data_IF_057712646010
#
_entry.id   IF_057712646010
#
_cell.length_a   1.000
_cell.length_b   1.000
_cell.length_c   1.000
_cell.angle_alpha   90.00
_cell.angle_beta   90.00
_cell.angle_gamma   90.00
#
_symmetry.space_group_name_H-M   'P 1'
#
loop_
_entity.id
_entity.type
_entity.pdbx_description
1 polymer ?
#
# COMPACT_ATOMS: atom_id res chain seq x y z
N UNK A 1 -53.87 55.62 86.14
CA UNK A 1 -52.74 55.31 86.40
C UNK A 1 -53.39 53.64 86.39
N UNK A 2 -52.80 52.88 85.06
CA UNK A 2 -53.61 51.41 85.13
C UNK A 2 -52.54 50.41 85.78
N UNK A 3 -53.18 49.52 86.69
CA UNK A 3 -53.00 47.97 87.34
C UNK A 3 -52.62 47.44 86.12
N UNK A 4 -51.53 47.03 86.04
CA UNK A 4 -50.72 45.87 85.34
C UNK A 4 -51.03 44.81 85.77
N UNK A 5 -51.98 43.73 85.44
CA UNK A 5 -52.23 42.73 85.94
C UNK A 5 -51.63 41.77 86.07
N UNK A 6 -50.62 41.15 87.24
CA UNK A 6 -49.61 39.80 87.13
C UNK A 6 -50.20 38.54 87.21
N UNK A 7 -49.79 38.55 85.56
CA UNK A 7 -50.02 37.09 85.44
C UNK A 7 -49.60 35.90 85.76
N UNK A 8 -50.15 35.03 86.58
CA UNK A 8 -49.22 34.26 87.57
C UNK A 8 -49.26 32.89 86.37
N UNK A 9 -48.49 32.33 85.73
CA UNK A 9 -47.59 31.74 85.21
C UNK A 9 -48.01 30.05 85.62
N UNK A 10 -48.88 29.54 85.57
CA UNK A 10 -49.30 28.01 86.11
C UNK A 10 -48.91 27.29 85.39
N UNK A 11 -48.26 26.24 85.83
CA UNK A 11 -47.68 24.66 84.60
C UNK A 11 -48.61 24.56 83.88
N UNK A 12 -50.26 23.77 83.94
CA UNK A 12 -50.71 24.31 83.23
C UNK A 12 -50.69 25.42 81.71
N UNK A 13 -50.23 26.61 82.23
CA UNK A 13 -50.38 27.36 81.01
C UNK A 13 -49.21 27.51 80.22
N UNK A 14 -48.06 26.95 80.55
CA UNK A 14 -46.53 26.60 80.48
C UNK A 14 -47.02 25.35 78.96
N UNK A 15 -47.79 24.32 79.43
CA UNK A 15 -47.79 23.39 78.82
C UNK A 15 -48.74 23.65 77.72
N UNK A 16 -49.86 24.53 78.17
CA UNK A 16 -51.10 24.88 77.02
C UNK A 16 -49.82 25.80 75.81
N UNK A 17 -49.40 26.55 76.55
CA UNK A 17 -48.41 27.31 75.30
C UNK A 17 -47.64 26.42 74.54
N UNK A 18 -46.98 25.68 75.19
CA UNK A 18 -46.42 24.39 73.97
C UNK A 18 -46.96 23.52 73.25
N UNK A 19 -48.31 22.99 73.39
CA UNK A 19 -49.20 22.33 72.88
C UNK A 19 -49.45 23.13 71.53
N UNK A 20 -50.03 24.35 71.92
CA UNK A 20 -50.52 25.76 70.99
C UNK A 20 -49.41 25.65 69.75
N UNK A 21 -48.11 25.70 70.66
CA UNK A 21 -46.97 25.98 69.56
C UNK A 21 -46.92 24.54 68.15
N UNK A 22 -46.77 23.68 68.81
CA UNK A 22 -46.86 22.51 68.41
C UNK A 22 -47.78 21.95 67.63
N UNK A 23 -49.17 22.79 68.02
CA UNK A 23 -50.05 22.52 66.91
C UNK A 23 -50.23 23.43 65.47
N UNK A 24 -49.66 24.33 65.99
CA UNK A 24 -49.35 25.70 65.17
C UNK A 24 -48.28 25.65 64.30
N UNK A 25 -47.11 25.22 64.56
CA UNK A 25 -45.78 24.58 64.51
C UNK A 25 -46.24 23.26 63.12
N UNK A 26 -47.09 22.39 63.50
CA UNK A 26 -46.91 21.71 62.53
C UNK A 26 -47.82 21.57 61.27
N UNK A 27 -48.56 22.65 61.52
CA UNK A 27 -49.83 22.48 60.40
C UNK A 27 -48.93 23.42 59.07
N UNK A 28 -47.76 24.58 59.70
CA UNK A 28 -47.05 25.28 58.45
C UNK A 28 -46.12 24.44 57.67
N UNK A 29 -45.43 23.13 58.08
CA UNK A 29 -45.08 21.97 57.25
C UNK A 29 -46.03 21.36 56.13
N UNK A 30 -46.96 21.41 56.65
CA UNK A 30 -47.72 20.43 55.74
C UNK A 30 -47.93 21.47 54.29
N UNK A 31 -48.36 22.72 54.42
CA UNK A 31 -48.43 23.76 53.38
C UNK A 31 -47.19 23.92 52.47
N UNK A 32 -46.12 23.42 53.22
CA UNK A 32 -45.18 24.40 52.27
C UNK A 32 -45.32 23.33 50.75
N UNK A 33 -45.48 24.48 49.52
CA UNK A 33 -45.33 23.45 48.38
C UNK A 33 -43.89 24.15 48.07
N UNK A 34 -43.74 22.04 47.69
CA UNK A 34 -42.17 21.80 47.45
C UNK A 34 -42.09 22.42 46.40
N UNK A 35 -41.31 23.25 46.15
CA UNK A 35 -41.05 23.84 44.86
C UNK A 35 -39.93 23.21 45.03
N UNK A 36 -39.74 22.08 43.76
CA UNK A 36 -38.58 21.37 43.14
C UNK A 36 -37.60 22.26 42.17
N UNK A 37 -36.65 22.60 42.35
CA UNK A 37 -35.93 23.25 41.72
C UNK A 37 -35.78 22.71 40.58
N UNK A 38 -35.54 23.39 39.49
CA UNK A 38 -34.82 22.65 38.18
C UNK A 38 -33.67 21.84 38.83
N UNK A 39 -33.83 20.77 37.79
CA UNK A 39 -32.43 19.90 37.97
C UNK A 39 -31.84 19.20 39.08
N UNK A 40 -33.20 19.11 40.09
CA UNK A 40 -32.97 18.72 41.32
C UNK A 40 -33.19 17.27 41.67
N UNK A 41 -34.02 16.68 40.44
CA UNK A 41 -34.68 15.14 40.27
C UNK A 41 -33.56 14.45 39.90
N UNK A 42 -32.48 13.57 40.57
CA UNK A 42 -31.83 12.58 40.10
C UNK A 42 -32.07 11.44 40.29
N UNK A 43 -32.06 10.66 40.19
CA UNK A 43 -32.21 8.48 39.22
C UNK A 43 -31.98 8.34 40.74
N UNK A 44 -32.06 8.98 41.86
CA UNK A 44 -32.25 8.38 43.58
C UNK A 44 -33.70 8.58 43.68
N UNK A 45 -33.98 9.74 43.28
CA UNK A 45 -35.19 9.89 43.49
C UNK A 45 -36.47 9.19 42.92
N UNK A 46 -35.84 8.86 41.44
CA UNK A 46 -36.80 7.87 40.77
C UNK A 46 -37.01 6.50 41.06
N UNK A 47 -38.04 5.54 40.99
CA UNK A 47 -37.89 3.92 40.98
C UNK A 47 -37.30 3.66 39.72
N UNK A 48 -36.39 2.61 39.89
CA UNK A 48 -36.06 2.06 38.70
C UNK A 48 -37.63 1.43 37.91
N UNK A 49 -37.28 1.87 36.53
CA UNK A 49 -38.78 1.51 35.47
C UNK A 49 -40.16 1.86 35.85
N UNK A 50 -40.14 2.81 36.65
CA UNK A 50 -41.40 3.43 36.84
C UNK A 50 -41.92 4.98 36.02
N UNK A 51 -41.30 5.10 34.75
CA UNK A 51 -40.83 6.28 33.74
C UNK A 51 -41.49 5.03 32.55
N UNK A 52 -42.85 5.60 32.27
CA UNK A 52 -42.74 5.16 30.95
C UNK A 52 -43.13 6.08 29.80
N UNK A 53 -42.76 5.65 28.38
CA UNK A 53 -42.98 7.10 27.40
C UNK A 53 -43.97 7.15 27.37
N UNK A 54 -45.16 7.10 27.60
CA UNK A 54 -46.15 7.99 28.29
C UNK A 54 -45.49 9.14 29.12
N UNK A 55 -45.55 9.00 29.80
CA UNK A 55 -44.67 10.14 30.74
C UNK A 55 -44.07 11.25 30.54
N UNK A 56 -43.68 10.92 29.20
CA UNK A 56 -42.58 11.94 28.00
C UNK A 56 -43.85 12.58 27.10
N UNK A 57 -43.60 14.24 27.10
CA UNK A 57 -44.13 14.92 25.98
C UNK A 57 -43.69 14.21 24.69
N UNK A 58 -44.43 13.89 23.46
CA UNK A 58 -43.88 13.56 22.18
C UNK A 58 -42.70 14.33 21.84
N UNK A 59 -41.56 13.35 21.39
CA UNK A 59 -40.47 13.93 20.97
C UNK A 59 -39.60 14.42 22.27
N UNK A 60 -39.66 14.02 23.26
CA UNK A 60 -39.05 14.61 23.94
C UNK A 60 -38.01 13.28 24.87
N UNK A 61 -38.08 12.00 24.36
CA UNK A 61 -37.58 11.49 24.11
C UNK A 61 -36.44 10.75 23.49
N UNK A 62 -34.91 11.32 23.63
CA UNK A 62 -33.81 11.09 23.02
C UNK A 62 -34.08 10.28 22.25
N UNK A 63 -33.86 9.67 20.87
CA UNK A 63 -33.78 8.46 20.31
C UNK A 63 -32.41 8.29 20.24
N UNK A 64 -32.12 6.54 21.13
CA UNK A 64 -31.47 5.95 21.45
C UNK A 64 -29.97 6.24 20.06
N UNK A 65 -28.87 6.31 20.24
CA UNK A 65 -28.17 5.92 19.14
C UNK A 65 -28.17 5.54 18.56
N UNK A 66 -28.01 5.77 16.86
CA UNK A 66 -27.93 4.47 15.63
C UNK A 66 -26.91 3.27 16.13
N UNK A 67 -28.08 2.04 15.95
CA UNK A 67 -27.04 0.88 15.94
C UNK A 67 -25.69 0.96 15.14
N UNK A 68 -24.59 0.35 15.89
CA UNK A 68 -23.26 -0.01 15.00
C UNK A 68 -23.82 -0.09 13.09
N UNK A 69 -23.22 0.34 12.71
CA UNK A 69 -22.68 -0.06 11.25
C UNK A 69 -22.59 -1.75 11.18
N UNK A 70 -23.14 -2.47 10.59
CA UNK A 70 -22.61 -4.00 10.29
C UNK A 70 -21.31 -3.98 9.94
N UNK A 71 -20.42 -4.94 10.01
CA UNK A 71 -19.29 -5.13 9.38
C UNK A 71 -19.37 -5.53 7.78
N UNK A 72 -18.38 -4.79 7.62
CA UNK A 72 -17.78 -4.42 5.72
C UNK A 72 -18.14 -5.92 5.37
N UNK A 73 -18.95 -6.16 4.42
CA UNK A 73 -18.64 -7.55 3.43
C UNK A 73 -17.35 -7.88 3.32
N UNK A 74 -17.08 -9.25 3.39
CA UNK A 74 -15.37 -9.52 3.01
C UNK A 74 -15.34 -9.38 1.89
N UNK A 75 -14.00 -8.45 1.33
CA UNK A 75 -13.47 -8.20 0.64
C UNK A 75 -13.49 -9.37 -0.49
N UNK A 76 -14.17 -9.04 -2.38
CA UNK A 76 -14.49 -9.61 -3.12
C UNK A 76 -12.68 -10.95 -3.36
N UNK A 77 -12.82 -11.74 -4.33
CA UNK A 77 -11.79 -12.70 -4.51
C UNK A 77 -11.46 -11.81 -5.00
N UNK A 78 -9.91 -11.73 -5.32
CA UNK A 78 -8.74 -11.15 -6.28
C UNK A 78 -8.73 -11.69 -7.77
N UNK A 79 -9.02 -10.61 -8.20
CA UNK A 79 -9.20 -10.92 -9.75
C UNK A 79 -7.96 -11.94 -10.44
N UNK A 80 -8.06 -12.46 -11.38
CA UNK A 80 -7.49 -12.96 -12.21
C UNK A 80 -5.79 -13.30 -12.33
N UNK A 81 -4.49 -13.39 -12.24
CA UNK A 81 -3.98 -12.94 -12.87
C UNK A 81 -3.82 -12.67 -14.12
N UNK A 82 -3.04 -11.65 -14.54
CA UNK A 82 -3.03 -10.97 -16.07
C UNK A 82 -1.93 -12.00 -17.03
N UNK A 83 -2.35 -11.92 -18.02
CA UNK A 83 -1.47 -13.17 -19.15
C UNK A 83 -0.09 -13.03 -18.80
N UNK A 84 0.66 -14.36 -18.83
CA UNK A 84 1.99 -13.71 -18.82
C UNK A 84 2.59 -13.17 -20.41
N UNK A 85 3.06 -11.89 -19.79
CA UNK A 85 3.46 -11.51 -20.97
C UNK A 85 4.59 -12.31 -21.99
N UNK A 86 4.21 -11.83 -23.25
CA UNK A 86 4.77 -12.71 -24.27
C UNK A 86 6.40 -12.61 -24.28
N UNK A 87 6.85 -13.81 -24.17
CA UNK A 87 8.62 -14.26 -23.83
C UNK A 87 8.93 -13.37 -25.11
N UNK A 88 9.94 -12.38 -25.18
CA UNK A 88 10.46 -11.88 -26.28
C UNK A 88 11.21 -13.06 -26.33
N UNK A 89 11.16 -13.37 -27.82
CA UNK A 89 11.92 -14.41 -28.11
C UNK A 89 13.42 -14.34 -28.37
N UNK A 90 14.21 -14.31 -27.75
CA UNK A 90 15.63 -14.02 -27.39
C UNK A 90 16.46 -15.17 -27.87
N UNK A 91 17.39 -14.99 -29.02
CA UNK A 91 18.35 -15.75 -29.35
C UNK A 91 19.58 -15.49 -28.89
N UNK A 92 20.52 -15.98 -28.12
CA UNK A 92 21.77 -15.81 -27.72
C UNK A 92 22.71 -16.88 -28.67
N UNK A 93 24.04 -16.48 -28.44
CA UNK A 93 25.17 -17.44 -28.09
C UNK A 93 25.96 -16.60 -27.33
N UNK A 94 27.09 -17.75 -26.09
CA UNK A 94 28.16 -17.68 -26.38
C UNK A 94 29.09 -18.14 -27.24
N UNK A 95 30.13 -17.32 -27.52
CA UNK A 95 31.82 -17.74 -28.04
C UNK A 95 32.48 -17.48 -28.04
N UNK A 96 33.46 -18.28 -28.76
CA UNK A 96 34.71 -18.72 -27.95
C UNK A 96 35.90 -17.90 -28.54
N UNK A 97 37.30 -17.49 -28.25
CA UNK A 97 37.79 -16.29 -28.83
C UNK A 97 38.06 -17.59 -30.44
N UNK A 98 38.29 -18.51 -30.80
CA UNK A 98 38.77 -19.15 -32.09
C UNK A 98 37.38 -19.25 -33.13
N UNK A 99 36.22 -18.36 -32.57
CA UNK A 99 35.13 -18.36 -33.44
C UNK A 99 34.36 -20.13 -33.41
N UNK A 100 34.24 -20.57 -32.52
CA UNK A 100 33.14 -21.42 -32.39
C UNK A 100 32.48 -20.91 -31.05
N UNK A 101 31.04 -21.78 -31.37
CA UNK A 101 29.87 -21.35 -30.36
C UNK A 101 30.01 -22.20 -29.04
N UNK A 102 30.38 -21.65 -28.14
CA UNK A 102 30.08 -23.02 -26.75
C UNK A 102 29.42 -23.05 -26.27
N UNK A 103 27.87 -22.38 -26.40
CA UNK A 103 26.29 -22.48 -25.88
C UNK A 103 25.36 -21.39 -26.88
N UNK A 104 24.38 -21.81 -27.35
CA UNK A 104 23.66 -21.15 -27.90
C UNK A 104 21.82 -21.42 -27.53
N UNK A 105 21.22 -20.64 -27.91
CA UNK A 105 19.52 -20.36 -27.93
C UNK A 105 19.37 -21.54 -29.11
N UNK A 106 20.36 -21.74 -30.10
CA UNK A 106 19.41 -22.32 -31.42
C UNK A 106 19.56 -21.60 -32.71
N UNK A 107 19.87 -22.30 -33.79
CA UNK A 107 19.75 -21.50 -34.95
C UNK A 107 20.83 -20.25 -35.44
N UNK A 108 22.22 -20.69 -34.48
CA UNK A 108 23.04 -19.43 -34.72
C UNK A 108 24.45 -20.25 -35.43
N UNK A 109 24.75 -19.11 -36.10
CA UNK A 109 26.17 -19.87 -36.84
C UNK A 109 27.26 -18.60 -36.74
N UNK A 110 28.58 -18.53 -36.72
CA UNK A 110 29.67 -17.80 -37.49
C UNK A 110 29.43 -18.12 -38.19
N UNK A 111 29.55 -17.16 -39.17
CA UNK A 111 30.14 -17.36 -40.72
C UNK A 111 31.30 -16.93 -40.87
N UNK A 112 32.01 -15.80 -40.51
CA UNK A 112 33.28 -15.25 -40.57
C UNK A 112 33.84 -15.49 -38.75
N UNK A 113 35.05 -15.78 -38.84
CA UNK A 113 35.86 -15.26 -37.69
C UNK A 113 37.49 -14.76 -38.30
N UNK A 114 38.24 -13.59 -37.84
CA UNK A 114 39.26 -13.03 -38.08
C UNK A 114 39.49 -12.60 -36.71
N UNK A 115 40.98 -12.21 -36.68
CA UNK A 115 41.39 -11.56 -35.33
C UNK A 115 40.64 -10.72 -34.85
N UNK A 116 39.20 -10.83 -33.83
CA UNK A 116 38.87 -10.22 -32.72
C UNK A 116 37.59 -9.80 -34.05
N UNK A 117 37.14 -10.02 -34.74
CA UNK A 117 36.31 -9.92 -35.47
C UNK A 117 35.22 -10.91 -35.57
N UNK A 118 33.98 -11.17 -35.79
CA UNK A 118 33.11 -12.39 -35.65
C UNK A 118 32.02 -11.81 -36.19
N UNK A 119 31.68 -12.29 -37.09
CA UNK A 119 30.21 -12.30 -38.31
C UNK A 119 29.41 -13.38 -38.22
N UNK A 120 28.48 -13.37 -37.54
CA UNK A 120 27.32 -14.20 -36.62
C UNK A 120 25.87 -14.24 -37.43
N UNK A 121 25.26 -15.40 -38.04
CA UNK A 121 24.10 -15.31 -38.89
C UNK A 121 23.06 -15.83 -37.43
N UNK A 122 22.13 -14.94 -37.44
CA UNK A 122 21.00 -15.46 -36.53
C UNK A 122 19.60 -16.24 -36.79
N UNK A 123 19.88 -16.12 -38.40
CA UNK A 123 19.21 -16.97 -39.04
C UNK A 123 17.74 -16.36 -38.85
N UNK A 124 17.45 -14.98 -38.74
CA UNK A 124 16.41 -14.04 -38.80
C UNK A 124 16.95 -12.95 -38.85
N UNK A 125 15.92 -11.92 -39.16
CA UNK A 125 16.17 -10.43 -39.10
C UNK A 125 16.52 -9.81 -38.24
N UNK A 126 17.44 -9.12 -37.69
CA UNK A 126 18.29 -8.42 -36.60
C UNK A 126 18.17 -6.81 -36.25
N UNK A 127 18.26 -6.43 -37.53
CA UNK A 127 18.30 -5.27 -37.64
C UNK A 127 17.33 -3.98 -37.26
N UNK A 128 16.29 -4.22 -36.75
CA UNK A 128 15.20 -3.55 -36.14
C UNK A 128 15.60 -4.21 -34.67
N UNK A 129 15.94 -4.94 -34.16
CA UNK A 129 16.45 -5.75 -32.67
C UNK A 129 17.36 -5.30 -31.75
N UNK A 130 16.90 -4.74 -30.50
CA UNK A 130 17.73 -4.74 -29.26
C UNK A 130 19.31 -5.70 -29.78
N UNK A 131 19.98 -5.53 -29.69
CA UNK A 131 21.42 -6.30 -30.14
C UNK A 131 22.47 -5.98 -28.74
N UNK A 132 22.66 -6.95 -27.79
CA UNK A 132 23.42 -6.76 -27.02
C UNK A 132 25.12 -7.48 -26.86
N UNK A 133 26.01 -7.24 -26.58
CA UNK A 133 27.17 -8.23 -26.59
C UNK A 133 27.75 -7.39 -25.20
N UNK A 134 28.43 -8.54 -24.39
CA UNK A 134 29.25 -8.21 -23.59
C UNK A 134 30.50 -9.50 -23.34
N UNK A 135 31.73 -9.08 -22.98
CA UNK A 135 32.40 -10.05 -22.72
C UNK A 135 32.18 -11.40 -21.76
N UNK A 136 32.80 -12.42 -22.26
CA UNK A 136 32.74 -13.62 -21.70
C UNK A 136 33.82 -14.52 -21.03
N UNK A 137 33.87 -15.25 -20.56
CA UNK A 137 34.85 -16.28 -19.88
C UNK A 137 35.21 -17.77 -20.75
N UNK A 138 34.23 -18.23 -21.78
CA UNK A 138 34.10 -19.81 -22.27
C UNK A 138 35.65 -19.86 -22.82
N UNK A 139 36.28 -20.32 -22.61
CA UNK A 139 37.98 -20.79 -22.69
C UNK A 139 38.97 -19.61 -23.36
N UNK A 140 39.10 -18.72 -21.98
CA UNK A 140 39.47 -17.00 -22.24
C UNK A 140 39.74 -16.42 -20.91
N UNK A 141 40.96 -17.07 -20.33
CA UNK A 141 41.60 -16.52 -19.53
C UNK A 141 42.77 -15.31 -19.34
N UNK A 142 42.30 -14.75 -20.61
CA UNK A 142 43.08 -13.13 -20.93
C UNK A 142 42.27 -11.99 -20.12
N UNK A 143 42.93 -10.62 -20.04
CA UNK A 143 42.72 -9.96 -19.93
C UNK A 143 41.45 -9.26 -21.08
N UNK A 144 40.48 -8.95 -20.95
CA UNK A 144 39.56 -8.30 -21.90
C UNK A 144 39.75 -6.71 -22.15
N UNK A 145 39.28 -6.54 -23.53
CA UNK A 145 38.31 -4.79 -23.52
C UNK A 145 36.82 -4.57 -23.24
N UNK A 146 37.16 -3.74 -24.49
CA UNK A 146 35.22 -3.27 -25.27
C UNK A 146 35.16 -4.97 -26.13
N UNK A 147 33.89 -4.90 -25.74
CA UNK A 147 33.32 -6.03 -27.36
C UNK A 147 32.15 -4.65 -27.43
N UNK A 148 31.85 -4.77 -29.13
CA UNK A 148 30.90 -4.25 -29.83
C UNK A 148 30.60 -4.92 -30.84
N UNK A 149 28.87 -4.32 -30.62
CA UNK A 149 27.85 -5.32 -31.39
C UNK A 149 27.08 -4.71 -32.77
N UNK A 150 26.86 -4.85 -33.48
CA UNK A 150 25.52 -4.15 -34.34
C UNK A 150 25.01 -4.96 -35.61
N UNK A 151 23.93 -4.41 -35.80
CA UNK A 151 23.62 -5.09 -37.41
C UNK A 151 24.55 -5.18 -38.22
N UNK A 152 24.79 -6.49 -39.47
CA UNK A 152 24.95 -5.91 -40.88
C UNK A 152 24.20 -5.06 -41.44
N UNK A 153 24.77 -4.90 -42.58
CA UNK A 153 23.37 -4.22 -44.17
C UNK A 153 23.44 -3.11 -44.35
N UNK A 154 24.73 -2.24 -43.87
CA UNK A 154 25.12 -1.21 -44.44
C UNK A 154 24.31 0.03 -44.86
N UNK A 155 23.05 -0.38 -43.95
CA UNK A 155 21.79 0.98 -43.87
C UNK A 155 21.97 1.84 -43.02
N UNK A 156 21.29 2.60 -42.50
CA UNK A 156 21.31 3.96 -41.64
C UNK A 156 21.73 3.55 -40.11
N UNK A 157 21.51 2.46 -39.63
CA UNK A 157 21.75 1.12 -38.11
C UNK A 157 22.54 0.19 -38.57
N UNK A 158 23.34 -0.27 -39.42
CA UNK A 158 24.07 -1.41 -39.35
C UNK A 158 25.53 -1.47 -40.28
N UNK A 159 26.50 -1.63 -39.76
CA UNK A 159 28.02 -1.59 -40.41
C UNK A 159 27.91 -2.52 -41.19
N UNK A 160 28.76 -2.32 -42.71
CA UNK A 160 29.17 -3.24 -43.75
C UNK A 160 29.63 -4.20 -43.42
N UNK A 161 29.46 -5.68 -43.84
CA UNK A 161 29.77 -6.58 -43.01
C UNK A 161 30.61 -7.33 -44.40
N UNK A 162 32.08 -7.79 -44.42
CA UNK A 162 32.66 -8.53 -45.49
C UNK A 162 32.18 -9.47 -46.04
N UNK A 163 30.94 -10.17 -45.24
CA UNK A 163 30.38 -11.46 -45.48
C UNK A 163 29.04 -11.58 -44.89
N UNK A 164 27.94 -12.29 -45.08
CA UNK A 164 26.91 -11.96 -44.56
C UNK A 164 26.18 -10.37 -43.91
N UNK A 165 26.30 -9.44 -45.77
CA UNK A 165 25.64 -8.43 -45.37
C UNK A 165 24.41 -8.06 -45.36
N UNK A 166 23.67 -8.68 -44.74
CA UNK A 166 22.41 -8.29 -44.96
C UNK A 166 21.54 -8.20 -43.73
N UNK A 167 20.36 -8.32 -43.14
CA UNK A 167 19.59 -8.26 -42.09
C UNK A 167 19.58 -9.34 -40.90
N UNK A 168 19.87 -10.59 -41.37
CA UNK A 168 20.31 -11.61 -40.51
C UNK A 168 21.16 -11.96 -39.86
N UNK A 169 22.44 -10.90 -40.30
CA UNK A 169 23.88 -10.89 -39.69
C UNK A 169 24.06 -9.73 -38.33
N UNK A 170 24.68 -9.78 -37.72
CA UNK A 170 25.60 -9.30 -36.68
C UNK A 170 27.16 -9.62 -36.54
N UNK A 171 27.43 -8.22 -36.46
CA UNK A 171 28.79 -7.92 -36.26
C UNK A 171 29.05 -7.87 -35.23
N UNK A 172 30.19 -8.61 -34.59
CA UNK A 172 30.68 -8.31 -33.09
C UNK A 172 32.56 -8.30 -33.54
N UNK A 173 33.02 -6.91 -32.45
CA UNK A 173 34.57 -6.80 -32.50
C UNK A 173 34.90 -7.17 -31.20
N UNK A 174 35.86 -7.70 -30.59
CA UNK A 174 36.09 -8.02 -29.35
C UNK A 174 37.86 -7.00 -29.37
N UNK A 175 37.89 -6.05 -28.15
CA UNK A 175 39.40 -5.58 -28.10
C UNK A 175 40.42 -6.44 -26.87
N UNK A 176 42.05 -5.94 -27.01
CA UNK A 176 42.43 -6.21 -26.01
C UNK A 176 42.20 -5.35 -24.94
N UNK A 177 42.72 -5.69 -23.32
CA UNK A 177 42.45 -4.97 -22.35
C UNK A 177 43.18 -3.16 -22.44
N UNK A 178 43.52 -3.29 -23.52
CA UNK A 178 43.79 -1.66 -23.21
C UNK A 178 42.68 -0.84 -24.63
N UNK A 179 41.86 -1.52 -24.97
CA UNK A 179 41.06 -1.14 -26.68
C UNK A 179 41.32 -0.17 -27.21
N UNK A 180 42.82 -0.48 -27.77
CA UNK A 180 44.00 -0.32 -28.34
C UNK A 180 43.88 -1.44 -29.94
N UNK A 181 43.80 -2.64 -30.07
CA UNK A 181 43.76 -3.38 -30.77
C UNK A 181 42.91 -4.24 -30.61
N UNK A 182 41.98 -4.87 -31.75
CA UNK A 182 41.41 -6.10 -32.05
C UNK A 182 41.76 -7.23 -31.82
N UNK A 183 41.51 -8.30 -30.36
CA UNK A 183 42.23 -9.47 -30.16
C UNK A 183 41.02 -10.44 -29.76
N UNK A 184 41.00 -11.72 -29.83
CA UNK A 184 40.46 -12.62 -29.88
C UNK A 184 40.13 -13.43 -28.49
N UNK A 185 38.66 -12.53 -27.80
CA UNK A 185 38.15 -12.92 -26.75
C UNK A 185 36.58 -14.09 -26.84
N UNK A 186 36.23 -14.10 -25.85
CA UNK A 186 34.76 -14.77 -25.69
C UNK A 186 34.31 -13.74 -25.19
N UNK A 187 32.86 -13.72 -25.79
CA UNK A 187 31.84 -13.02 -25.64
C UNK A 187 30.30 -13.69 -25.51
N UNK A 188 29.45 -13.09 -25.16
CA UNK A 188 27.95 -13.16 -25.42
C UNK A 188 27.68 -12.02 -26.17
N UNK A 189 26.50 -12.68 -26.81
CA UNK A 189 25.71 -12.14 -27.85
C UNK A 189 24.28 -12.07 -27.71
N UNK A 190 23.56 -11.07 -27.71
CA UNK A 190 22.31 -11.77 -27.50
C UNK A 190 20.93 -10.64 -28.58
N UNK A 191 20.01 -11.24 -28.95
CA UNK A 191 18.82 -10.20 -30.13
C UNK A 191 17.73 -10.80 -29.02
N UNK A 192 17.23 -9.51 -28.87
CA UNK A 192 15.62 -9.03 -28.02
C UNK A 192 15.18 -8.49 -29.40
N UNK A 193 13.65 -8.58 -29.85
CA UNK A 193 12.12 -8.17 -29.56
C UNK A 193 12.04 -9.36 -30.92
#
# INVERSE_FOLDING_TARGET
MTRLRKVRITPGTVLASIALFLALGGVSYAAATVVIPPHSITSKQIKAHSLLALDFKAGQIPRGPTGAAGPAGPAGPAGPAGPAGSAAASKWALVNPNGSIAAQSGGISITTHTTGTYIIDFGSAVDTKLILASPGVANDGGARGDVVAGPCGGTATGQTCTTGNDTSHVIVTTYNAANAALADHSFYVAVFG
#
